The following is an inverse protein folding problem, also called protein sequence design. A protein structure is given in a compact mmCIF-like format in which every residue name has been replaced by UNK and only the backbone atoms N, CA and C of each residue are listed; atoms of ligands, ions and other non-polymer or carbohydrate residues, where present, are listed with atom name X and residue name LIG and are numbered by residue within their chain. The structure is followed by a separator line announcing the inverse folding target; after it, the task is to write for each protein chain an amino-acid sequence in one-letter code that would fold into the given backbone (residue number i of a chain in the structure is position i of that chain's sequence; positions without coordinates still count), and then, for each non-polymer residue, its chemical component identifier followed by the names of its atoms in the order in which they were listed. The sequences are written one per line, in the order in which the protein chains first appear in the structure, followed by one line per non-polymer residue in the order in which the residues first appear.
data_IF_552893875933
#
_entry.id   IF_552893875933
#
_cell.length_a   1.000
_cell.length_b   1.000
_cell.length_c   1.000
_cell.angle_alpha   90.00
_cell.angle_beta   90.00
_cell.angle_gamma   90.00
#
_symmetry.space_group_name_H-M   'P 1'
#
loop_
_entity.id
_entity.type
_entity.pdbx_description
1 polymer ?
#
# COMPACT_ATOMS: atom_id res chain seq x y z
N UNK A 1 12.47 -4.40 -8.52
CA UNK A 1 11.54 -4.42 -9.22
C UNK A 1 10.09 -3.96 -8.74
N UNK A 2 9.17 -2.98 -9.07
CA UNK A 2 8.08 -2.72 -8.42
C UNK A 2 6.76 -3.30 -8.71
N UNK A 3 6.22 -3.91 -8.08
CA UNK A 3 5.07 -4.87 -8.22
C UNK A 3 3.60 -4.00 -7.82
N UNK A 4 2.59 -3.97 -9.02
CA UNK A 4 1.03 -3.72 -8.84
C UNK A 4 0.38 -4.05 -7.86
N UNK A 5 -0.21 -3.48 -7.01
CA UNK A 5 -0.93 -3.36 -5.69
C UNK A 5 -2.34 -2.82 -6.22
N UNK A 6 -3.70 -2.99 -5.85
CA UNK A 6 -4.94 -2.77 -5.78
C UNK A 6 -5.47 -2.97 -4.65
N UNK A 7 -6.35 -1.95 -4.17
CA UNK A 7 -7.29 -2.40 -3.28
C UNK A 7 -8.68 -1.82 -3.64
N UNK A 8 -9.76 -2.07 -3.39
CA UNK A 8 -11.13 -1.34 -3.22
C UNK A 8 -11.61 -1.20 -1.97
N UNK A 9 -11.92 -0.19 -1.96
CA UNK A 9 -12.41 0.99 -0.89
C UNK A 9 -13.46 1.78 -1.34
N UNK A 10 -14.89 1.18 -0.42
CA UNK A 10 -16.04 1.77 -1.10
C UNK A 10 -16.63 1.13 -2.44
N UNK A 11 -16.33 2.08 -2.72
CA UNK A 11 -16.76 2.30 -5.11
C UNK A 11 -15.61 2.83 -5.84
N UNK A 12 -14.25 2.81 -4.61
CA UNK A 12 -13.29 3.28 -5.56
C UNK A 12 -12.12 2.13 -5.72
N UNK A 13 -11.35 1.89 -6.62
CA UNK A 13 -10.29 1.21 -6.70
C UNK A 13 -8.92 2.08 -6.58
N UNK A 14 -8.14 1.64 -5.66
CA UNK A 14 -6.54 2.40 -5.54
C UNK A 14 -5.42 1.38 -5.98
N UNK A 15 -4.99 2.44 -6.96
CA UNK A 15 -3.66 1.76 -6.91
C UNK A 15 -2.73 1.93 -6.46
N UNK A 16 -1.45 1.17 -6.26
CA UNK A 16 0.13 1.73 -6.06
C UNK A 16 0.87 0.17 -6.32
N UNK A 17 2.13 0.63 -6.32
CA UNK A 17 3.32 -0.16 -6.54
C UNK A 17 3.94 -0.53 -5.03
N UNK A 18 4.66 -1.74 -5.10
CA UNK A 18 5.17 -1.65 -4.21
C UNK A 18 6.94 -2.55 -4.53
N UNK A 19 7.84 -2.47 -3.83
CA UNK A 19 9.13 -3.40 -3.89
C UNK A 19 9.74 -3.58 -2.36
N UNK A 20 10.46 -4.60 -2.46
CA UNK A 20 11.63 -5.18 -1.57
C UNK A 20 12.60 -4.54 -1.51
N UNK A 21 12.93 -3.83 -0.25
CA UNK A 21 14.11 -3.43 0.00
C UNK A 21 14.80 -4.36 1.22
N UNK A 22 15.58 -5.18 0.97
CA UNK A 22 15.79 -5.82 1.96
C UNK A 22 14.28 -6.79 2.92
N UNK A 23 14.19 -6.80 4.23
CA UNK A 23 13.22 -7.41 5.01
C UNK A 23 12.14 -6.06 5.07
N UNK A 24 12.17 -4.56 4.37
CA UNK A 24 11.24 -3.82 4.14
C UNK A 24 10.56 -3.60 2.78
N UNK A 25 9.31 -3.22 3.01
CA UNK A 25 8.42 -3.32 1.99
C UNK A 25 8.40 -1.55 2.09
N UNK A 26 8.68 -1.36 0.13
CA UNK A 26 8.31 -0.05 0.51
C UNK A 26 7.01 0.32 -0.52
N UNK A 27 6.14 1.17 -0.33
CA UNK A 27 4.83 0.99 -1.08
C UNK A 27 4.86 2.73 -1.20
N UNK A 28 4.77 3.01 -2.96
CA UNK A 28 4.04 4.22 -3.45
C UNK A 28 2.49 4.16 -4.02
N UNK A 29 1.61 5.33 -3.53
CA UNK A 29 0.37 5.33 -4.39
C UNK A 29 0.89 6.70 -4.72
N UNK A 30 -0.63 7.19 -5.30
CA UNK A 30 -0.88 8.60 -6.03
C UNK A 30 -0.59 9.44 -4.51
N UNK A 31 -1.51 8.91 -3.55
CA UNK A 31 -1.52 10.09 -1.94
C UNK A 31 -0.27 10.22 -1.74
N UNK A 32 0.86 9.06 -1.63
CA UNK A 32 1.90 9.39 -1.02
C UNK A 32 2.71 7.99 -1.09
N UNK A 33 3.68 7.63 0.31
CA UNK A 33 4.59 6.76 0.21
C UNK A 33 4.75 6.39 1.81
N UNK A 34 5.13 4.69 1.91
CA UNK A 34 5.03 4.06 2.88
C UNK A 34 6.32 3.16 2.97
N UNK A 35 6.38 2.80 3.99
CA UNK A 35 7.84 1.93 4.17
C UNK A 35 7.27 1.14 5.63
N UNK A 36 7.15 -0.37 5.64
CA UNK A 36 7.36 -0.83 6.86
C UNK A 36 7.87 -2.29 6.23
N UNK A 37 7.99 -3.09 7.97
CA UNK A 37 8.78 -4.40 7.82
C UNK A 37 7.42 -5.58 7.27
N UNK A 38 7.67 -6.30 6.52
CA UNK A 38 7.19 -7.62 6.07
C UNK A 38 7.04 -8.59 6.88
N UNK A 39 8.26 -8.91 7.77
CA UNK A 39 8.05 -10.36 8.70
C UNK A 39 8.07 -11.79 7.96
N UNK A 40 7.47 -11.73 8.53
CA UNK A 40 6.49 -13.42 7.95
C UNK A 40 5.40 -13.40 7.17
N UNK A 41 4.84 -12.66 7.10
CA UNK A 41 3.30 -12.21 5.88
C UNK A 41 4.03 -11.83 4.54
N UNK A 42 4.04 -12.17 3.50
CA UNK A 42 3.67 -11.68 2.08
C UNK A 42 3.64 -10.82 1.95
N UNK A 43 4.78 -10.21 1.36
CA UNK A 43 4.82 -8.35 0.82
C UNK A 43 2.91 -7.79 -0.09
N UNK A 44 2.67 -8.83 -0.65
CA UNK A 44 1.33 -8.39 -1.25
C UNK A 44 0.64 -8.09 -0.63
N UNK A 45 0.23 -8.93 0.69
CA UNK A 45 -0.52 -9.00 1.42
C UNK A 45 -0.02 -7.73 2.55
N UNK A 46 1.08 -7.66 2.85
CA UNK A 46 1.36 -6.01 4.07
C UNK A 46 1.36 -5.08 2.17
N UNK A 47 1.24 -4.78 1.28
CA UNK A 47 1.13 -3.67 0.64
C UNK A 47 -0.45 -3.64 0.61
N UNK A 48 -1.25 -4.40 0.69
CA UNK A 48 -2.45 -3.93 0.19
C UNK A 48 -3.04 -3.88 1.64
N UNK A 49 -2.60 -4.13 2.78
CA UNK A 49 -3.28 -3.88 4.09
C UNK A 49 -3.00 -2.12 4.52
N UNK A 50 -1.54 -1.89 3.93
CA UNK A 50 -1.12 -0.07 4.14
C UNK A 50 -2.07 0.41 3.21
N UNK A 51 -1.81 0.37 1.87
CA UNK A 51 -2.71 1.14 0.98
C UNK A 51 -3.93 1.24 1.44
N UNK A 52 -4.95 0.30 1.45
CA UNK A 52 -6.58 0.47 2.32
C UNK A 52 -6.87 1.06 3.32
N UNK A 53 -5.49 0.84 4.40
CA UNK A 53 -5.68 1.52 5.34
C UNK A 53 -5.10 3.18 5.05
N UNK A 54 -4.25 3.47 4.29
CA UNK A 54 -3.80 4.86 3.98
C UNK A 54 -4.61 5.77 3.56
N UNK A 55 -5.64 4.76 2.11
CA UNK A 55 -6.90 5.59 1.64
C UNK A 55 -7.95 5.61 2.91
N UNK A 56 -8.56 4.35 3.66
CA UNK A 56 -9.55 4.45 4.24
C UNK A 56 -9.60 5.62 5.21
N UNK A 57 -7.91 6.43 5.41
CA UNK A 57 -7.37 7.27 6.73
C UNK A 57 -7.45 8.51 6.31
N UNK A 58 -7.63 8.85 4.79
CA UNK A 58 -6.66 9.98 4.41
C UNK A 58 -8.37 10.78 4.35
N UNK A 59 -8.29 12.01 5.10
CA UNK A 59 -9.40 13.02 5.74
C UNK A 59 -9.89 13.36 3.91
N UNK A 60 -11.44 13.26 4.07
CA UNK A 60 -11.77 13.91 3.33
C UNK A 60 -11.75 15.00 3.25
N UNK A 61 -11.14 15.57 1.96
CA UNK A 61 -10.73 16.81 2.04
C UNK A 61 -11.86 17.66 2.33
N UNK A 62 -12.32 17.83 3.09
CA UNK A 62 -13.41 18.60 3.64
C UNK A 62 -12.95 20.05 3.09
#
# INVERSE_FOLDING_TARGET
MWNSVQVAVGHKTHRGRYRMEGDQLVLEWRGGREAARCGLVKPEVVAMDILRHSVASAPLAA
#
